data_IF_724832468596
#
_entry.id   IF_724832468596
#
_cell.length_a   1.000
_cell.length_b   1.000
_cell.length_c   1.000
_cell.angle_alpha   90.00
_cell.angle_beta   90.00
_cell.angle_gamma   90.00
#
_symmetry.space_group_name_H-M   'P 1'
#
loop_
_entity.id
_entity.type
_entity.pdbx_description
1 polymer ?
#
# COMPACT_ATOMS: atom_id res chain seq x y z
N UNK A 1 4.78 -0.06 7.84
CA UNK A 1 4.02 -1.53 7.04
C UNK A 1 2.86 -1.05 6.74
N UNK A 2 2.53 -1.34 5.40
CA UNK A 2 0.70 -0.89 5.13
C UNK A 2 0.88 -2.02 3.70
N UNK A 3 -0.50 -2.93 3.70
CA UNK A 3 -0.82 -3.39 2.65
C UNK A 3 -1.74 -2.59 1.71
N UNK A 4 -2.42 -2.71 0.48
CA UNK A 4 -2.56 -2.42 -0.26
C UNK A 4 -3.47 -3.33 -1.35
N UNK A 5 -4.18 -3.31 -2.22
CA UNK A 5 -4.49 -3.83 -3.15
C UNK A 5 -3.62 -4.13 -4.39
N UNK A 6 -3.53 -5.78 -4.98
CA UNK A 6 -3.01 -5.36 -6.36
C UNK A 6 -3.11 -5.09 -7.32
N UNK A 7 -4.45 -4.54 -7.49
CA UNK A 7 -5.16 -4.33 -8.59
C UNK A 7 -5.10 -2.52 -8.65
N UNK A 8 -4.93 -2.30 -7.58
CA UNK A 8 -4.91 -0.62 -7.17
C UNK A 8 -3.50 0.25 -7.45
N UNK A 9 -3.00 0.18 -9.08
CA UNK A 9 -2.12 1.02 -9.32
C UNK A 9 -2.17 2.36 -9.15
N UNK A 10 -3.04 3.22 -8.97
CA UNK A 10 -3.12 4.32 -8.17
C UNK A 10 -2.30 4.73 -6.77
N UNK A 11 -2.84 3.59 -6.32
CA UNK A 11 -2.06 3.24 -4.57
C UNK A 11 -0.72 3.19 -4.36
N UNK A 12 -0.61 2.25 -5.69
CA UNK A 12 0.91 1.26 -5.55
C UNK A 12 1.39 2.58 -5.91
N UNK A 13 1.69 3.24 -6.80
CA UNK A 13 2.19 4.56 -7.50
C UNK A 13 2.46 5.59 -6.49
N UNK A 14 1.40 5.93 -5.82
CA UNK A 14 1.18 7.50 -4.89
C UNK A 14 2.46 6.59 -3.50
N UNK A 15 2.33 5.48 -3.19
CA UNK A 15 3.11 5.22 -2.00
C UNK A 15 4.25 4.82 -2.42
N UNK A 16 4.88 4.59 -3.60
CA UNK A 16 5.87 4.69 -4.66
C UNK A 16 6.61 6.39 -4.32
N UNK A 17 5.89 7.00 -4.99
CA UNK A 17 6.47 8.31 -4.81
C UNK A 17 6.69 9.16 -3.47
N UNK A 18 5.86 8.08 -2.15
CA UNK A 18 6.43 8.60 -0.94
C UNK A 18 7.41 8.14 -0.70
N UNK A 19 8.13 6.67 -1.25
CA UNK A 19 9.07 6.28 -0.88
C UNK A 19 9.38 5.08 -0.33
N UNK A 20 7.94 4.72 -0.54
CA UNK A 20 7.78 3.26 -0.06
C UNK A 20 8.13 2.23 -1.18
N UNK A 21 8.21 1.12 -0.44
CA UNK A 21 9.38 0.25 -1.14
C UNK A 21 7.98 -1.22 -1.19
N UNK A 22 8.09 -2.07 -2.23
CA UNK A 22 7.52 -3.27 -2.31
C UNK A 22 8.01 -4.16 -1.54
N UNK A 23 8.02 -5.02 -0.26
CA UNK A 23 8.24 -5.58 0.52
C UNK A 23 8.16 -6.87 0.10
N UNK A 24 6.74 -7.74 -0.18
CA UNK A 24 6.27 -8.43 -0.37
C UNK A 24 4.93 -8.48 -1.07
N UNK A 25 4.00 -9.79 -0.89
CA UNK A 25 3.11 -10.26 -1.55
C UNK A 25 2.07 -11.43 -0.87
N UNK A 26 0.86 -11.04 -0.55
CA UNK A 26 0.12 -12.05 0.12
C UNK A 26 -0.90 -12.15 -1.14
N UNK A 27 -1.06 -13.47 -1.86
CA UNK A 27 -1.95 -13.96 -2.67
C UNK A 27 -3.20 -14.47 -2.30
N UNK A 28 -3.92 -14.03 -2.94
CA UNK A 28 -5.49 -14.06 -2.35
C UNK A 28 -5.76 -13.88 -0.72
N UNK A 29 -5.37 -12.73 -0.60
CA UNK A 29 -5.53 -12.20 0.87
C UNK A 29 -6.78 -11.60 0.78
N UNK A 30 -7.63 -11.01 0.32
CA UNK A 30 -8.92 -10.35 0.20
C UNK A 30 -9.83 -11.24 -1.09
N UNK A 31 -11.21 -11.36 -0.81
CA UNK A 31 -12.25 -11.73 -1.79
C UNK A 31 -13.09 -11.06 -1.57
N UNK A 32 -13.88 -10.63 -2.83
CA UNK A 32 -14.75 -9.51 -3.12
C UNK A 32 -15.71 -9.96 -4.09
N UNK A 33 -16.65 -10.25 -3.53
CA UNK A 33 -17.60 -11.23 -4.80
C UNK A 33 -17.09 -12.39 -5.38
N UNK A 34 -16.84 -12.75 -4.54
CA UNK A 34 -16.06 -13.70 -5.48
C UNK A 34 -14.84 -14.33 -5.97
N UNK A 35 -14.25 -13.18 -5.91
CA UNK A 35 -13.05 -12.81 -6.57
C UNK A 35 -12.13 -12.56 -6.13
N UNK A 36 -10.66 -13.57 -5.62
CA UNK A 36 -9.56 -12.88 -4.72
C UNK A 36 -8.52 -12.15 -5.06
N UNK A 37 -8.10 -10.99 -4.62
CA UNK A 37 -7.50 -10.19 -4.67
C UNK A 37 -5.87 -10.30 -3.57
N UNK A 38 -5.23 -10.19 -4.43
CA UNK A 38 -3.57 -10.09 -3.77
C UNK A 38 -3.69 -8.17 -3.14
N UNK A 39 -2.73 -8.74 -1.89
CA UNK A 39 -2.00 -7.66 -1.45
C UNK A 39 -0.64 -7.54 -1.29
N UNK A 40 -0.56 -6.27 -1.89
CA UNK A 40 0.97 -5.57 -2.01
C UNK A 40 1.38 -5.13 -0.75
N UNK A 41 2.93 -5.79 0.01
CA UNK A 41 3.12 -5.28 1.56
C UNK A 41 4.21 -4.13 1.25
N UNK A 42 3.95 -2.93 1.41
CA UNK A 42 4.92 -1.97 1.25
C UNK A 42 5.75 -1.22 3.04
N UNK A 43 6.91 -0.69 2.69
CA UNK A 43 7.31 -0.10 4.01
C UNK A 43 8.40 0.84 3.23
N UNK A 44 8.26 1.89 4.14
CA UNK A 44 8.67 3.32 4.49
C UNK A 44 10.24 2.82 5.36
N UNK A 45 11.52 2.86 4.46
CA UNK A 45 12.70 2.85 4.96
C UNK A 45 13.30 3.70 5.53
N UNK A 46 12.85 5.24 5.35
CA UNK A 46 13.25 5.89 5.59
C UNK A 46 12.83 6.64 7.14
N UNK A 47 13.61 7.65 7.68
CA UNK A 47 12.99 7.85 9.00
C UNK A 47 12.25 9.47 8.72
N UNK A 48 10.68 8.75 8.36
CA UNK A 48 9.49 9.91 8.39
C UNK A 48 9.45 10.39 9.27
N UNK A 49 8.56 11.58 9.26
CA UNK A 49 7.84 12.21 10.27
C UNK A 49 6.92 12.14 10.23
N UNK A 50 6.04 12.00 11.38
CA UNK A 50 4.42 11.72 11.59
C UNK A 50 3.82 12.71 10.89
N UNK A 51 4.27 13.60 10.35
CA UNK A 51 3.06 14.76 9.24
C UNK A 51 2.66 13.85 7.94
N UNK A 52 4.33 13.18 7.88
CA UNK A 52 4.26 12.98 6.10
C UNK A 52 3.38 11.32 6.30
N UNK A 53 3.80 10.85 7.29
CA UNK A 53 3.27 9.84 7.94
C UNK A 53 1.39 10.14 7.75
N UNK A 54 0.97 10.73 8.34
CA UNK A 54 -0.47 11.19 8.12
C UNK A 54 -0.74 11.57 6.68
N UNK A 55 -0.41 12.17 6.21
CA UNK A 55 -0.79 12.84 5.01
C UNK A 55 -0.76 11.52 4.09
N UNK A 56 0.14 10.08 3.96
CA UNK A 56 0.29 9.46 3.17
C UNK A 56 -1.24 8.55 3.52
N UNK A 57 -1.41 8.41 5.23
CA UNK A 57 -2.74 7.58 5.69
C UNK A 57 -4.15 8.22 5.07
N UNK A 58 -4.25 9.87 4.92
CA UNK A 58 -4.99 10.77 4.82
C UNK A 58 -5.58 10.66 2.84
N UNK A 59 -3.99 10.36 2.23
CA UNK A 59 -4.33 10.31 1.25
C UNK A 59 -4.88 8.65 0.33
N UNK A 60 -4.50 7.86 1.47
CA UNK A 60 -4.89 6.51 0.54
C UNK A 60 -6.11 6.22 0.43
N UNK A 61 -6.39 5.78 -0.98
CA UNK A 61 -7.73 5.71 -1.59
C UNK A 61 -8.12 4.45 -1.16
N UNK A 62 -8.32 4.05 -0.21
CA UNK A 62 -8.88 2.64 0.06
C UNK A 62 -10.24 2.73 0.01
#
# INVERSE_FOLDING_TARGET
ELGVYADNERAIALYKRFGFEEIGRHRGRFCVDGEYYDEILMDLHLDADEAKLREIRRACPR
#
